data_IF_138996711718
#
_entry.id   IF_138996711718
#
_cell.length_a   1.000
_cell.length_b   1.000
_cell.length_c   1.000
_cell.angle_alpha   90.00
_cell.angle_beta   90.00
_cell.angle_gamma   90.00
#
_symmetry.space_group_name_H-M   'P 1'
#
loop_
_entity.id
_entity.type
_entity.pdbx_description
1 polymer ?
#
# COMPACT_ATOMS: atom_id res chain seq x y z
N UNK A 1 -38.72 14.63 0.40
CA UNK A 1 -37.82 14.60 1.58
C UNK A 1 -37.03 13.45 0.60
N UNK A 2 -35.55 13.92 0.59
CA UNK A 2 -34.72 12.95 0.04
C UNK A 2 -34.78 11.51 0.72
N UNK A 3 -35.25 10.39 0.19
CA UNK A 3 -34.24 9.18 0.95
C UNK A 3 -33.41 8.90 1.49
N UNK A 4 -32.52 8.41 2.80
CA UNK A 4 -31.79 8.21 3.12
C UNK A 4 -30.80 6.36 2.59
N UNK A 5 -29.54 6.61 2.52
CA UNK A 5 -28.95 5.43 1.95
C UNK A 5 -29.37 4.43 3.21
N UNK A 6 -28.70 2.85 2.93
CA UNK A 6 -28.83 2.18 3.97
C UNK A 6 -27.85 2.44 4.86
N UNK A 7 -26.34 2.63 4.72
CA UNK A 7 -25.42 3.00 5.90
C UNK A 7 -25.54 3.66 6.77
N UNK A 8 -26.47 5.20 6.40
CA UNK A 8 -27.54 5.75 7.55
C UNK A 8 -28.64 5.54 8.35
N UNK A 9 -29.16 4.39 7.82
CA UNK A 9 -29.98 3.29 8.45
C UNK A 9 -29.69 2.24 9.41
N UNK A 10 -28.19 1.57 8.98
CA UNK A 10 -27.76 0.92 9.88
C UNK A 10 -27.16 1.90 11.34
N UNK A 11 -26.60 3.36 11.02
CA UNK A 11 -26.37 4.00 11.99
C UNK A 11 -26.96 4.11 12.84
N UNK A 12 -28.34 4.36 12.21
CA UNK A 12 -29.60 4.28 13.46
C UNK A 12 -30.17 3.51 14.50
N UNK A 13 -29.66 2.05 13.47
CA UNK A 13 -29.77 1.14 14.47
C UNK A 13 -28.95 1.10 15.43
N UNK A 14 -27.40 1.38 15.07
CA UNK A 14 -26.66 1.27 16.24
C UNK A 14 -25.81 2.15 17.10
N UNK A 15 -27.26 3.38 17.24
CA UNK A 15 -27.28 4.50 17.57
C UNK A 15 -26.13 5.11 18.03
N UNK A 16 -25.55 5.70 16.77
CA UNK A 16 -24.59 5.91 16.47
C UNK A 16 -24.80 7.87 15.83
N UNK A 17 -26.18 7.81 15.57
CA UNK A 17 -26.95 8.83 14.93
C UNK A 17 -26.93 10.14 16.39
N UNK A 18 -26.92 11.22 15.88
CA UNK A 18 -27.23 12.01 16.99
C UNK A 18 -28.52 12.07 17.42
N UNK A 19 -28.93 12.78 18.76
CA UNK A 19 -30.85 12.67 18.79
C UNK A 19 -31.47 13.20 18.16
N UNK A 20 -30.89 14.32 17.92
CA UNK A 20 -32.12 15.21 16.70
C UNK A 20 -31.86 14.43 15.39
N UNK A 21 -30.97 13.97 14.80
CA UNK A 21 -30.84 13.23 13.45
C UNK A 21 -31.61 11.98 13.84
N UNK A 22 -31.48 11.09 14.54
CA UNK A 22 -32.59 10.20 15.01
C UNK A 22 -34.15 10.27 15.28
N UNK A 23 -34.39 11.37 15.77
CA UNK A 23 -36.15 11.92 15.50
C UNK A 23 -36.31 13.00 14.25
N UNK A 24 -35.36 13.20 13.46
CA UNK A 24 -36.00 13.24 12.06
C UNK A 24 -35.87 11.96 11.24
N UNK A 25 -35.22 10.96 11.93
CA UNK A 25 -35.15 10.01 10.86
C UNK A 25 -36.17 9.13 11.35
N UNK A 26 -36.95 8.96 12.86
CA UNK A 26 -37.95 8.23 12.89
C UNK A 26 -39.08 9.27 12.14
N UNK A 27 -39.30 10.35 11.83
CA UNK A 27 -40.45 11.15 11.35
C UNK A 27 -40.09 10.90 9.98
N UNK A 28 -39.36 10.78 9.32
CA UNK A 28 -39.06 9.94 7.86
C UNK A 28 -39.61 8.37 7.65
N UNK A 29 -39.69 7.75 8.71
CA UNK A 29 -40.15 6.05 8.70
C UNK A 29 -41.11 6.40 8.91
N UNK A 30 -41.71 7.28 9.68
CA UNK A 30 -43.44 7.44 9.70
C UNK A 30 -44.20 7.52 8.18
N UNK A 31 -43.49 7.95 7.70
CA UNK A 31 -44.40 8.74 6.21
C UNK A 31 -43.69 7.80 5.25
N UNK A 32 -42.21 7.33 4.55
CA UNK A 32 -41.94 6.91 3.91
C UNK A 32 -41.77 4.88 3.83
N UNK A 33 -42.41 4.50 3.72
CA UNK A 33 -42.45 2.61 3.63
C UNK A 33 -41.46 2.16 2.78
N UNK A 34 -40.84 2.87 1.82
CA UNK A 34 -39.64 2.07 1.34
C UNK A 34 -37.99 2.59 2.27
N UNK A 35 -38.18 3.41 2.98
CA UNK A 35 -37.44 3.16 4.24
C UNK A 35 -37.18 2.46 5.53
N UNK A 36 -38.55 2.34 5.77
CA UNK A 36 -39.32 0.95 6.89
C UNK A 36 -38.71 -0.11 6.52
N UNK A 37 -39.01 -0.43 5.01
CA UNK A 37 -38.55 -1.72 4.58
C UNK A 37 -37.01 -1.91 4.81
N UNK A 38 -36.60 -1.08 3.98
CA UNK A 38 -34.85 -0.92 4.40
C UNK A 38 -34.83 -0.92 6.19
N UNK A 39 -34.90 -0.56 6.75
CA UNK A 39 -34.95 -0.63 8.32
C UNK A 39 -35.24 -1.95 9.11
N UNK A 40 -36.14 -2.30 8.67
CA UNK A 40 -36.54 -4.00 8.67
C UNK A 40 -35.41 -5.34 8.65
N UNK A 41 -35.36 -4.88 7.00
CA UNK A 41 -34.09 -6.13 6.40
C UNK A 41 -33.10 -5.76 7.35
N UNK A 42 -32.65 -4.46 7.30
CA UNK A 42 -31.33 -4.87 8.32
C UNK A 42 -31.92 -4.75 9.75
N UNK A 43 -32.59 -4.71 10.00
CA UNK A 43 -33.04 -5.32 12.18
C UNK A 43 -32.94 -6.76 11.56
N UNK A 44 -33.75 -7.39 11.23
CA UNK A 44 -33.55 -8.93 10.69
C UNK A 44 -32.05 -9.91 10.68
N UNK A 45 -31.16 -8.67 9.90
CA UNK A 45 -29.63 -9.17 9.48
C UNK A 45 -29.31 -9.03 10.62
N UNK A 46 -29.35 -8.00 11.63
CA UNK A 46 -29.00 -7.70 13.03
C UNK A 46 -29.24 -8.97 14.12
N UNK A 47 -30.43 -9.30 14.07
CA UNK A 47 -30.84 -10.51 14.87
C UNK A 47 -30.36 -11.85 14.67
N UNK A 48 -30.49 -12.02 13.32
CA UNK A 48 -29.52 -13.35 12.32
C UNK A 48 -27.76 -13.19 12.58
N UNK A 49 -27.67 -12.25 12.67
CA UNK A 49 -25.88 -12.28 12.82
C UNK A 49 -25.39 -12.69 14.41
N UNK A 50 -26.28 -12.21 15.50
CA UNK A 50 -26.29 -12.03 16.62
C UNK A 50 -26.44 -13.52 17.30
N UNK A 51 -27.44 -14.09 16.94
CA UNK A 51 -27.43 -15.25 16.79
C UNK A 51 -26.88 -16.84 16.36
N UNK A 52 -26.31 -16.07 15.37
CA UNK A 52 -25.59 -16.88 14.18
C UNK A 52 -23.79 -17.47 14.93
N UNK A 53 -23.77 -15.93 15.68
CA UNK A 53 -22.33 -15.81 16.65
C UNK A 53 -22.41 -16.12 17.92
N UNK A 54 -23.77 -16.12 18.57
CA UNK A 54 -24.14 -16.28 20.25
C UNK A 54 -22.98 -17.41 20.53
N UNK A 55 -22.77 -18.59 19.67
CA UNK A 55 -22.09 -19.87 20.05
C UNK A 55 -20.21 -19.56 20.49
N UNK A 56 -19.75 -18.49 19.65
CA UNK A 56 -18.63 -18.04 19.86
C UNK A 56 -18.16 -17.26 20.72
N UNK A 57 -19.46 -15.79 20.84
CA UNK A 57 -19.30 -15.23 21.92
C UNK A 57 -19.15 -15.99 23.21
N UNK A 58 -20.00 -17.24 23.46
CA UNK A 58 -20.00 -17.61 24.53
C UNK A 58 -18.69 -18.75 24.49
N UNK A 59 -18.17 -19.43 23.56
CA UNK A 59 -17.15 -19.63 24.05
C UNK A 59 -15.39 -18.93 24.29
N UNK A 60 -15.72 -17.63 23.53
CA UNK A 60 -14.86 -16.33 23.91
C UNK A 60 -15.02 -16.19 25.40
N UNK A 61 -16.24 -15.91 26.15
CA UNK A 61 -16.45 -15.81 27.32
C UNK A 61 -16.17 -16.58 28.47
N UNK A 62 -16.31 -17.86 27.90
CA UNK A 62 -16.01 -18.80 29.14
C UNK A 62 -14.60 -19.43 28.89
N UNK A 63 -14.03 -18.96 27.68
CA UNK A 63 -12.44 -19.58 27.73
C UNK A 63 -11.65 -19.03 28.80
N UNK A 64 -11.31 -19.37 29.94
CA UNK A 64 -10.84 -19.52 30.96
C UNK A 64 -9.09 -18.41 30.45
N UNK A 65 -8.74 -17.51 30.88
CA UNK A 65 -7.38 -17.01 30.74
C UNK A 65 -6.65 -17.86 30.40
N UNK A 66 -5.68 -18.12 29.75
CA UNK A 66 -4.42 -18.63 29.79
C UNK A 66 -3.71 -18.64 30.42
N UNK A 67 -2.55 -19.50 31.51
CA UNK A 67 -2.17 -19.37 32.42
C UNK A 67 -0.55 -18.74 32.04
N UNK A 68 0.01 -17.91 33.24
CA UNK A 68 1.10 -17.48 32.21
C UNK A 68 1.93 -18.22 32.16
N UNK A 69 3.03 -18.57 30.98
CA UNK A 69 4.07 -19.47 30.66
C UNK A 69 5.00 -19.51 31.65
N UNK A 70 4.90 -20.16 32.21
CA UNK A 70 5.61 -20.84 33.37
C UNK A 70 5.78 -22.31 33.62
N UNK A 71 5.95 -22.97 32.41
CA UNK A 71 5.89 -24.57 32.78
C UNK A 71 6.48 -25.38 31.38
N UNK A 72 6.55 -24.95 30.70
CA UNK A 72 7.16 -25.75 29.56
C UNK A 72 8.73 -26.06 29.67
N UNK A 73 9.05 -27.41 30.20
CA UNK A 73 10.08 -27.99 30.08
C UNK A 73 11.26 -27.58 28.69
N UNK A 74 12.38 -27.35 29.46
CA UNK A 74 13.66 -26.66 28.17
C UNK A 74 13.67 -27.78 27.07
N UNK A 75 13.58 -27.72 26.03
CA UNK A 75 13.96 -27.87 24.95
C UNK A 75 15.40 -28.38 24.79
N UNK A 76 15.48 -29.95 25.18
CA UNK A 76 16.74 -31.09 25.00
C UNK A 76 16.89 -31.19 23.28
N UNK A 77 17.31 -31.00 22.79
CA UNK A 77 18.01 -31.27 21.43
C UNK A 77 18.10 -33.19 21.73
N UNK A 78 17.75 -33.89 21.06
CA UNK A 78 18.22 -35.54 21.02
C UNK A 78 19.58 -35.34 20.06
N UNK A 79 20.37 -35.26 21.11
CA UNK A 79 21.92 -35.67 20.54
C UNK A 79 22.00 -37.32 20.12
N UNK A 80 21.33 -37.33 19.02
CA UNK A 80 21.78 -38.57 18.22
C UNK A 80 22.69 -38.35 17.41
N UNK A 81 24.27 -38.02 17.01
CA UNK A 81 24.83 -38.23 15.45
C UNK A 81 25.57 -39.53 15.74
N UNK A 82 25.48 -40.21 14.78
CA UNK A 82 26.13 -41.61 15.21
C UNK A 82 27.57 -41.17 15.16
N UNK A 83 28.74 -41.56 15.75
CA UNK A 83 30.17 -41.39 15.78
C UNK A 83 30.86 -42.26 14.34
N UNK A 84 31.14 -41.84 13.44
CA UNK A 84 31.83 -42.00 12.47
C UNK A 84 33.11 -42.14 13.43
N UNK A 85 34.39 -43.16 13.24
CA UNK A 85 36.02 -43.22 13.64
C UNK A 85 36.93 -42.31 12.78
N UNK A 86 37.21 -41.19 13.86
CA UNK A 86 37.89 -40.38 13.00
C UNK A 86 39.21 -40.97 13.10
N UNK A 87 39.69 -41.72 12.20
CA UNK A 87 41.45 -42.14 11.88
C UNK A 87 42.14 -41.36 12.28
N UNK A 88 43.33 -40.96 13.12
CA UNK A 88 44.49 -39.86 13.06
C UNK A 88 45.87 -40.37 12.34
N UNK A 89 45.31 -39.17 11.47
CA UNK A 89 46.68 -39.20 10.07
C UNK A 89 46.64 -38.26 9.34
N UNK A 90 47.38 -36.92 9.91
CA UNK A 90 48.47 -36.14 8.38
C UNK A 90 47.97 -35.09 8.23
N UNK A 91 47.94 -34.12 8.11
CA UNK A 91 48.26 -32.92 7.20
C UNK A 91 48.39 -31.51 7.85
N UNK A 92 48.65 -31.59 8.84
CA UNK A 92 48.67 -29.55 9.67
C UNK A 92 49.99 -29.46 8.35
N UNK A 93 49.29 -28.66 7.61
CA UNK A 93 50.95 -27.89 6.59
C UNK A 93 49.71 -27.42 5.42
N UNK A 94 48.46 -26.80 4.92
CA UNK A 94 48.24 -26.41 3.88
C UNK A 94 47.07 -25.61 3.83
N UNK A 95 46.31 -24.83 4.86
CA UNK A 95 45.14 -24.04 5.05
C UNK A 95 44.99 -23.04 5.75
N UNK A 96 45.92 -22.03 4.94
CA UNK A 96 45.51 -20.59 5.25
C UNK A 96 45.50 -19.77 4.44
N UNK A 97 45.60 -20.31 3.49
CA UNK A 97 44.90 -19.63 2.23
C UNK A 97 43.27 -19.49 1.65
N UNK A 98 42.79 -20.89 1.77
CA UNK A 98 41.73 -21.60 1.36
C UNK A 98 40.71 -21.20 2.33
N UNK A 99 40.46 -19.99 3.45
CA UNK A 99 39.78 -20.07 4.53
C UNK A 99 38.92 -19.12 4.35
N UNK A 100 39.40 -18.24 3.20
CA UNK A 100 38.47 -17.17 2.80
C UNK A 100 37.75 -17.08 2.06
N UNK A 101 37.89 -18.31 0.71
CA UNK A 101 37.40 -18.84 -0.55
C UNK A 101 36.76 -20.12 -0.31
N UNK A 102 36.65 -20.69 0.70
CA UNK A 102 36.01 -21.51 1.25
C UNK A 102 35.22 -21.30 1.72
N UNK A 103 34.52 -20.47 2.84
CA UNK A 103 33.48 -19.60 3.26
C UNK A 103 32.84 -18.78 2.09
N UNK A 104 33.41 -18.39 1.17
CA UNK A 104 32.62 -17.69 0.29
C UNK A 104 32.19 -18.70 -0.69
N UNK A 105 33.01 -19.85 -1.02
CA UNK A 105 32.16 -21.14 -2.01
C UNK A 105 31.20 -21.72 -1.31
N UNK A 106 31.40 -22.02 0.19
CA UNK A 106 30.54 -22.92 1.38
C UNK A 106 28.94 -21.85 1.01
N UNK A 107 29.26 -20.62 0.98
CA UNK A 107 28.10 -19.47 1.47
C UNK A 107 27.16 -19.55 0.11
N UNK A 108 28.10 -19.34 -1.29
CA UNK A 108 27.17 -19.57 -2.41
C UNK A 108 27.25 -20.83 -2.75
N UNK A 109 27.25 -21.99 -2.74
CA UNK A 109 26.71 -23.72 -2.75
C UNK A 109 25.48 -23.48 -1.44
N UNK A 110 25.83 -22.88 -0.31
CA UNK A 110 24.55 -22.82 0.36
C UNK A 110 23.21 -22.39 -0.43
N UNK A 111 23.77 -20.76 -0.81
CA UNK A 111 22.49 -19.89 -1.57
C UNK A 111 22.12 -20.68 -2.49
N UNK A 112 23.33 -20.94 -3.79
CA UNK A 112 23.27 -21.68 -4.71
C UNK A 112 22.41 -23.14 -4.55
N UNK A 113 22.22 -24.04 -3.10
CA UNK A 113 21.67 -25.40 -2.72
C UNK A 113 20.29 -24.66 -2.37
N UNK A 114 20.09 -23.54 -1.71
CA UNK A 114 18.66 -23.03 -1.02
C UNK A 114 17.93 -22.37 -2.19
N UNK A 115 18.56 -21.89 -3.18
CA UNK A 115 17.90 -21.54 -4.54
C UNK A 115 17.64 -22.87 -5.37
N UNK A 116 17.97 -24.09 -5.03
CA UNK A 116 17.49 -25.24 -5.78
C UNK A 116 16.04 -26.29 -4.91
N UNK A 117 15.98 -25.56 -3.93
CA UNK A 117 14.61 -26.56 -3.20
C UNK A 117 13.60 -25.22 -3.18
N UNK A 118 13.00 -26.53 -3.94
CA UNK A 118 11.47 -25.61 -4.46
C UNK A 118 10.69 -24.69 -3.63
N UNK A 119 10.69 -25.01 -2.18
CA UNK A 119 9.88 -24.20 -1.40
C UNK A 119 10.40 -22.40 -1.81
N UNK A 120 11.77 -22.54 -1.56
CA UNK A 120 13.04 -21.40 -1.34
C UNK A 120 12.83 -20.85 -2.67
N UNK A 121 12.65 -21.37 -3.96
CA UNK A 121 12.87 -21.04 -5.42
C UNK A 121 10.78 -20.31 -5.64
N UNK A 122 10.44 -20.59 -4.86
CA UNK A 122 9.23 -19.97 -4.47
C UNK A 122 8.70 -18.31 -4.14
N UNK A 123 9.39 -18.45 -2.83
CA UNK A 123 9.59 -17.53 -1.83
C UNK A 123 10.39 -16.75 -2.61
N UNK A 124 11.54 -17.03 -3.20
CA UNK A 124 12.48 -16.04 -4.19
C UNK A 124 11.95 -15.34 -5.40
N UNK A 125 10.65 -16.39 -6.11
CA UNK A 125 10.31 -15.53 -7.37
C UNK A 125 8.81 -15.11 -7.05
N UNK A 126 8.16 -15.07 -5.57
CA UNK A 126 7.32 -14.48 -5.12
C UNK A 126 8.00 -13.08 -4.66
N UNK A 127 8.96 -12.76 -4.01
CA UNK A 127 10.34 -11.69 -3.81
C UNK A 127 10.49 -10.77 -5.13
N UNK A 128 11.04 -11.60 -5.95
CA UNK A 128 11.56 -11.34 -7.56
C UNK A 128 10.09 -10.48 -8.16
N UNK A 129 8.65 -10.64 -8.02
CA UNK A 129 7.43 -10.76 -8.26
C UNK A 129 6.34 -8.98 -7.59
N UNK A 130 7.49 -9.11 -6.58
CA UNK A 130 7.15 -7.41 -5.66
C UNK A 130 7.62 -6.62 -6.13
N UNK A 131 6.55 -5.27 -6.47
CA UNK A 131 6.93 -3.92 -6.54
C UNK A 131 7.12 -3.58 -5.60
N UNK A 132 7.96 -3.22 -4.42
CA UNK A 132 8.56 -2.09 -3.19
C UNK A 132 8.94 -0.57 -3.72
N UNK A 133 8.64 0.43 -3.53
CA UNK A 133 8.80 1.21 -4.09
C UNK A 133 10.22 2.12 -3.10
N UNK A 134 11.41 1.98 -3.64
CA UNK A 134 12.61 2.54 -2.37
C UNK A 134 13.03 3.43 -2.81
N UNK A 135 12.98 4.36 -4.22
CA UNK A 135 13.29 5.48 -5.33
C UNK A 135 12.12 6.17 -5.82
N UNK A 136 12.28 7.74 -6.06
CA UNK A 136 11.21 8.72 -6.70
C UNK A 136 12.36 8.96 -7.94
N UNK A 137 11.84 8.71 -9.02
CA UNK A 137 12.09 9.06 -10.64
C UNK A 137 11.11 10.22 -10.87
N UNK A 138 11.22 11.05 -11.35
CA UNK A 138 10.52 12.62 -11.77
C UNK A 138 10.55 11.86 -13.03
N UNK A 139 9.40 12.05 -14.11
CA UNK A 139 8.88 12.38 -15.40
C UNK A 139 8.54 13.39 -15.95
N UNK A 140 8.82 13.82 -16.78
CA UNK A 140 8.27 14.91 -17.26
C UNK A 140 7.36 14.70 -17.89
N UNK A 141 6.16 15.60 -18.18
CA UNK A 141 4.68 15.29 -19.23
C UNK A 141 3.79 16.73 -19.15
N UNK A 142 3.82 16.83 -20.12
CA UNK A 142 2.99 18.56 -20.55
C UNK A 142 1.85 18.44 -20.21
N UNK A 143 1.16 19.50 -20.06
CA UNK A 143 -0.40 19.83 -20.42
C UNK A 143 -0.72 19.37 -21.66
N UNK A 144 -0.29 19.86 -22.89
CA UNK A 144 -0.49 19.55 -23.90
C UNK A 144 -0.80 17.86 -24.33
N UNK A 145 0.22 17.15 -23.63
CA UNK A 145 0.19 15.53 -24.45
C UNK A 145 -0.91 15.03 -22.99
N UNK A 146 -0.65 15.96 -21.93
CA UNK A 146 -2.29 15.10 -21.32
C UNK A 146 -3.65 15.78 -22.15
N UNK A 147 -3.90 16.89 -22.43
CA UNK A 147 -5.04 17.07 -23.41
C UNK A 147 -4.85 16.21 -24.32
N UNK A 148 -3.68 15.52 -25.21
CA UNK A 148 -4.24 14.72 -26.45
C UNK A 148 -4.19 13.56 -25.83
N UNK A 149 -3.94 12.93 -25.01
CA UNK A 149 -4.41 11.83 -24.22
C UNK A 149 -5.55 11.81 -23.64
N UNK A 150 -6.41 12.92 -23.23
CA UNK A 150 -7.81 12.80 -22.87
C UNK A 150 -9.10 12.71 -24.40
N UNK A 151 -8.06 13.51 -25.10
CA UNK A 151 -8.66 13.46 -26.42
C UNK A 151 -8.40 12.50 -27.45
N UNK A 152 -7.35 11.89 -27.11
CA UNK A 152 -7.64 10.23 -28.02
C UNK A 152 -8.35 9.41 -27.28
N UNK A 153 -8.74 9.32 -25.88
CA UNK A 153 -9.36 8.38 -25.13
C UNK A 153 -11.14 8.70 -25.69
N UNK A 154 -11.53 10.13 -25.63
CA UNK A 154 -12.47 10.10 -25.97
C UNK A 154 -12.79 10.46 -27.26
N UNK A 155 -12.28 10.58 -28.59
CA UNK A 155 -12.54 10.31 -29.85
C UNK A 155 -12.63 8.86 -30.16
N UNK A 156 -11.73 7.91 -29.69
CA UNK A 156 -11.47 6.82 -30.21
C UNK A 156 -12.01 5.41 -29.35
N UNK A 157 -12.49 5.99 -28.03
CA UNK A 157 -12.57 4.83 -26.56
C UNK A 157 -14.20 5.74 -26.30
N UNK A 158 -14.66 6.78 -26.49
CA UNK A 158 -16.01 7.05 -26.00
C UNK A 158 -16.27 7.07 -24.47
N UNK A 159 -17.24 6.59 -23.50
CA UNK A 159 -17.46 6.72 -22.15
C UNK A 159 -16.90 5.24 -21.91
N UNK A 160 -15.66 5.59 -21.22
CA UNK A 160 -14.60 4.13 -20.47
C UNK A 160 -15.30 4.17 -18.98
N UNK A 161 -16.56 3.12 -19.42
CA UNK A 161 -16.23 1.82 -18.05
C UNK A 161 -15.42 1.07 -17.82
N UNK A 162 -14.79 1.30 -16.16
CA UNK A 162 -13.89 0.67 -15.84
C UNK A 162 -13.95 -0.78 -15.83
N UNK A 163 -15.18 -1.03 -15.10
CA UNK A 163 -15.87 -2.21 -15.21
C UNK A 163 -15.56 -3.26 -16.22
N UNK A 164 -15.60 -3.09 -17.43
CA UNK A 164 -15.79 -3.66 -18.47
C UNK A 164 -14.32 -4.14 -18.83
N UNK A 165 -12.82 -3.72 -18.26
CA UNK A 165 -11.82 -4.21 -18.54
C UNK A 165 -11.11 -4.91 -17.06
N UNK A 166 -12.40 -5.29 -16.39
CA UNK A 166 -11.56 -6.40 -15.10
C UNK A 166 -12.50 -6.18 -13.91
N UNK A 167 -12.04 -6.73 -12.99
CA UNK A 167 -12.57 -6.99 -12.07
C UNK A 167 -11.37 -7.07 -10.42
N UNK A 168 -12.40 -6.23 -9.82
CA UNK A 168 -11.48 -5.84 -8.35
C UNK A 168 -12.02 -6.26 -7.20
N UNK A 169 -11.30 -6.77 -6.42
CA UNK A 169 -11.54 -7.65 -5.55
C UNK A 169 -11.19 -7.37 -4.32
N UNK A 170 -12.01 -6.63 -2.77
CA UNK A 170 -11.39 -6.35 -1.88
C UNK A 170 -11.50 -7.61 -1.20
N UNK A 171 -10.13 -7.84 -0.49
CA UNK A 171 -9.75 -8.62 0.08
C UNK A 171 -9.69 -8.53 1.28
N UNK A 172 -9.14 -7.11 1.96
CA UNK A 172 -9.08 -6.78 3.03
C UNK A 172 -9.34 -5.10 2.77
N UNK A 173 -10.19 -4.63 3.08
CA UNK A 173 -10.68 -3.27 3.47
C UNK A 173 -9.71 -2.58 4.61
N UNK A 174 -8.90 -1.44 4.50
CA UNK A 174 -8.37 -0.83 5.55
C UNK A 174 -9.11 0.00 6.68
N UNK A 175 -8.95 0.15 7.78
CA UNK A 175 -10.09 0.34 8.88
C UNK A 175 -9.20 1.59 9.11
N UNK A 176 -9.83 2.88 9.67
CA UNK A 176 -8.96 3.82 9.77
C UNK A 176 -9.27 4.21 11.73
N UNK A 177 -8.36 4.15 12.75
CA UNK A 177 -8.72 4.26 14.02
C UNK A 177 -7.88 5.81 14.26
N UNK A 178 -8.30 6.56 15.65
CA UNK A 178 -7.72 7.49 16.01
C UNK A 178 -6.95 7.01 17.24
N UNK A 179 -6.14 7.02 17.33
CA UNK A 179 -5.20 6.48 18.20
C UNK A 179 -3.77 8.24 18.98
N UNK A 180 -3.76 7.81 20.18
CA UNK A 180 -2.74 9.14 20.68
C UNK A 180 -1.23 8.85 20.03
N UNK A 181 -0.27 9.50 19.50
CA UNK A 181 1.14 9.33 18.93
C UNK A 181 1.88 8.40 19.94
N UNK A 182 1.68 8.21 20.75
CA UNK A 182 2.49 6.81 21.32
C UNK A 182 1.85 5.64 21.63
N UNK A 183 0.67 5.42 20.99
CA UNK A 183 -0.29 4.13 20.92
C UNK A 183 0.02 3.75 19.74
N UNK A 184 0.21 4.48 18.45
CA UNK A 184 0.31 4.75 16.98
C UNK A 184 1.44 3.92 16.86
N UNK A 185 2.91 4.14 18.05
CA UNK A 185 3.73 3.15 17.48
C UNK A 185 3.88 1.82 17.42
N UNK A 186 2.84 1.76 18.46
CA UNK A 186 2.56 -0.29 18.83
C UNK A 186 1.58 -0.80 17.57
N UNK A 187 1.02 0.47 16.61
CA UNK A 187 -0.14 -0.21 15.69
C UNK A 187 0.69 -0.10 13.94
N UNK A 188 1.86 0.35 13.80
CA UNK A 188 2.51 0.65 12.83
C UNK A 188 3.80 -0.19 12.49
N UNK A 189 4.09 -1.14 11.57
CA UNK A 189 5.04 -1.94 11.37
C UNK A 189 6.71 -1.38 11.35
N UNK A 190 6.58 0.00 11.45
CA UNK A 190 7.78 1.08 11.43
C UNK A 190 7.70 1.84 12.14
N UNK A 191 9.08 2.62 12.50
CA UNK A 191 8.84 3.97 13.40
C UNK A 191 8.27 5.26 13.47
N UNK A 192 7.11 5.29 13.73
CA UNK A 192 6.24 6.14 13.96
C UNK A 192 7.34 7.54 14.46
N UNK A 193 7.12 8.45 13.56
CA UNK A 193 8.11 9.67 13.66
C UNK A 193 6.87 10.95 13.70
N UNK A 194 7.72 11.58 14.58
CA UNK A 194 7.23 13.21 15.00
C UNK A 194 7.84 14.37 14.58
N UNK A 195 7.53 15.62 14.04
CA UNK A 195 8.55 16.45 13.47
C UNK A 195 8.47 17.00 15.08
N UNK A 196 10.16 17.60 15.60
CA UNK A 196 10.36 18.56 16.61
C UNK A 196 9.66 20.16 16.65
N UNK A 197 10.15 20.26 15.33
CA UNK A 197 9.63 21.77 14.77
C UNK A 197 8.54 21.90 14.14
N UNK A 198 7.26 23.05 14.33
CA UNK A 198 6.30 23.06 13.46
C UNK A 198 6.48 24.58 13.27
N UNK A 199 5.91 25.19 12.49
CA UNK A 199 6.14 27.14 12.31
C UNK A 199 4.99 27.30 13.42
N UNK A 200 4.99 28.80 13.17
CA UNK A 200 4.50 29.40 14.59
C UNK A 200 2.75 29.52 13.95
N UNK A 201 1.99 29.36 15.20
CA UNK A 201 0.57 29.01 15.63
C UNK A 201 0.42 27.75 14.68
N UNK A 202 1.00 26.50 14.20
CA UNK A 202 0.74 25.35 14.28
C UNK A 202 0.79 24.11 15.75
N UNK A 203 -0.14 24.23 15.83
CA UNK A 203 -0.79 23.07 17.49
C UNK A 203 -0.06 21.56 16.50
N UNK A 204 0.29 20.68 17.66
CA UNK A 204 0.15 19.23 17.65
C UNK A 204 -1.23 18.36 17.86
N UNK A 205 -1.56 17.75 17.02
CA UNK A 205 -2.48 16.78 16.90
C UNK A 205 -2.25 16.61 18.18
N UNK A 206 -3.79 16.10 19.30
CA UNK A 206 -3.84 14.75 20.20
C UNK A 206 -4.23 13.53 19.75
N UNK A 207 -4.55 13.42 18.72
CA UNK A 207 -4.46 11.72 18.42
C UNK A 207 -4.55 12.33 16.52
N UNK A 208 -3.60 11.11 16.06
CA UNK A 208 -3.42 10.78 14.84
C UNK A 208 -4.24 9.81 14.76
N UNK A 209 -4.57 9.65 12.94
CA UNK A 209 -5.23 8.69 12.56
C UNK A 209 -4.66 7.73 12.39
N UNK A 210 -4.79 6.42 12.64
CA UNK A 210 -3.92 4.94 12.04
C UNK A 210 -5.02 4.74 10.97
N UNK A 211 -4.63 3.87 10.17
CA UNK A 211 -4.77 3.05 8.72
C UNK A 211 -4.41 1.69 9.28
N UNK A 212 -5.14 1.05 9.04
CA UNK A 212 -4.62 -0.59 9.03
C UNK A 212 -4.45 -1.43 7.45
N UNK A 213 -3.84 -2.09 7.04
CA UNK A 213 -3.48 -2.88 5.77
C UNK A 213 -5.00 -2.89 5.15
N UNK A 214 -4.34 -2.33 3.70
CA UNK A 214 -5.48 -3.02 2.56
C UNK A 214 -5.29 -3.72 1.73
N UNK A 215 -5.98 -4.92 1.09
CA UNK A 215 -5.64 -5.85 0.31
C UNK A 215 -6.79 -5.85 -0.55
N UNK A 216 -6.11 -5.70 -1.93
CA UNK A 216 -6.84 -5.52 -3.28
C UNK A 216 -6.58 -6.97 -4.22
N UNK A 217 -7.51 -7.62 -5.21
CA UNK A 217 -6.64 -8.03 -6.58
C UNK A 217 -7.18 -8.01 -7.57
N UNK A 218 -6.93 -7.44 -8.53
CA UNK A 218 -7.17 -7.01 -9.70
C UNK A 218 -6.57 -8.44 -10.74
N UNK A 219 -7.96 -8.51 -11.66
CA UNK A 219 -8.15 -9.69 -12.63
C UNK A 219 -8.84 -8.78 -13.62
N UNK A 220 -7.96 -9.07 -14.97
CA UNK A 220 -7.89 -8.26 -16.02
C UNK A 220 -8.87 -8.94 -17.09
N UNK A 221 -9.66 -7.95 -17.79
CA UNK A 221 -10.11 -8.68 -19.06
C UNK A 221 -9.50 -7.93 -20.32
N UNK A 222 -8.18 -9.32 -20.61
CA UNK A 222 -7.19 -9.31 -21.60
C UNK A 222 -7.59 -8.90 -22.55
N UNK A 223 -8.94 -9.65 -23.00
CA UNK A 223 -9.93 -9.51 -24.28
C UNK A 223 -10.06 -8.52 -25.03
N UNK A 224 -11.14 -7.69 -23.74
CA UNK A 224 -11.58 -6.19 -23.58
C UNK A 224 -10.30 -5.57 -23.91
N UNK A 225 -9.77 -5.61 -23.22
CA UNK A 225 -8.06 -4.57 -23.42
C UNK A 225 -7.63 -4.42 -24.35
N UNK A 226 -7.48 -5.66 -24.93
CA UNK A 226 -6.76 -6.01 -26.19
C UNK A 226 -7.46 -5.23 -27.68
N UNK A 227 -8.99 -5.49 -27.64
CA UNK A 227 -9.90 -4.91 -28.31
C UNK A 227 -9.82 -3.43 -28.24
N UNK A 228 -9.34 -2.74 -27.48
CA UNK A 228 -9.48 -1.51 -26.94
C UNK A 228 -8.05 -1.38 -27.62
N UNK A 229 -6.90 -1.52 -27.14
CA UNK A 229 -5.65 -1.77 -27.80
C UNK A 229 -5.73 -1.24 -29.58
N UNK A 230 -6.19 -2.26 -29.64
CA UNK A 230 -6.85 -2.88 -31.32
C UNK A 230 -7.39 -1.55 -31.57
N UNK A 231 -8.24 -0.87 -31.19
CA UNK A 231 -8.94 0.60 -31.67
C UNK A 231 -8.08 1.90 -31.77
N UNK A 232 -7.09 1.59 -30.92
CA UNK A 232 -6.14 2.77 -30.69
C UNK A 232 -5.14 2.74 -31.65
N UNK A 233 -4.63 1.39 -32.69
CA UNK A 233 -3.82 1.38 -33.60
C UNK A 233 -2.57 0.47 -32.78
N UNK A 234 -2.67 0.33 -31.46
CA UNK A 234 -1.52 -0.57 -30.78
C UNK A 234 -1.10 -1.83 -31.70
N UNK A 235 0.38 -2.13 -31.66
CA UNK A 235 1.45 -3.13 -32.27
C UNK A 235 1.41 -3.99 -31.41
N UNK A 236 1.55 -3.64 -30.25
CA UNK A 236 2.16 -4.65 -29.58
C UNK A 236 0.82 -4.73 -28.35
N UNK A 237 0.12 -5.77 -27.93
CA UNK A 237 -1.10 -6.58 -26.75
C UNK A 237 -0.78 -7.01 -25.95
N UNK A 238 -1.25 -7.38 -25.14
CA UNK A 238 -1.56 -7.94 -23.61
C UNK A 238 -1.24 -9.26 -23.98
N UNK A 239 -0.04 -9.96 -23.21
CA UNK A 239 -0.54 -11.56 -23.65
C UNK A 239 -1.70 -12.23 -23.29
N UNK A 240 -2.13 -12.89 -23.62
CA UNK A 240 -3.18 -14.26 -23.77
C UNK A 240 -2.96 -14.66 -21.90
N UNK A 241 -1.88 -14.77 -21.78
CA UNK A 241 -1.59 -15.37 -20.27
C UNK A 241 -2.30 -14.40 -19.10
N UNK A 242 -2.36 -13.51 -19.43
CA UNK A 242 -2.74 -12.83 -18.27
C UNK A 242 -4.32 -12.38 -18.03
N UNK A 243 -5.14 -12.97 -18.85
CA UNK A 243 -6.89 -13.01 -18.54
C UNK A 243 -6.74 -13.68 -17.58
N UNK A 244 -7.85 -13.19 -16.36
CA UNK A 244 -8.52 -13.82 -15.17
C UNK A 244 -7.32 -14.07 -14.49
N UNK A 245 -5.93 -13.24 -14.46
CA UNK A 245 -5.24 -13.53 -13.12
C UNK A 245 -5.11 -12.49 -12.58
N UNK A 246 -4.59 -13.07 -11.26
CA UNK A 246 -5.14 -11.97 -10.18
C UNK A 246 -4.30 -11.19 -9.59
N UNK A 247 -3.76 -9.88 -10.44
CA UNK A 247 -2.58 -9.28 -9.54
C UNK A 247 -2.98 -8.27 -8.28
N UNK A 248 -2.43 -8.92 -6.89
CA UNK A 248 -2.16 -8.61 -5.66
C UNK A 248 -1.59 -7.25 -5.51
N UNK A 249 -2.40 -6.00 -5.11
CA UNK A 249 -1.99 -4.85 -4.19
C UNK A 249 -2.28 -4.78 -2.67
N UNK A 250 -1.69 -4.87 -1.88
CA UNK A 250 -1.08 -4.85 -0.42
C UNK A 250 -0.59 -2.89 -0.36
N UNK A 251 -1.66 -2.69 0.35
CA UNK A 251 -1.39 -0.95 0.61
C UNK A 251 -1.13 -1.29 2.44
N UNK A 252 0.40 -1.43 2.73
CA UNK A 252 0.56 -1.36 3.96
C UNK A 252 -0.17 -0.33 5.22
N UNK A 253 -0.35 -1.23 6.53
CA UNK A 253 -0.62 -0.06 7.27
C UNK A 253 0.21 1.35 7.81
N UNK A 254 -0.73 2.65 8.17
CA UNK A 254 -0.18 4.22 7.75
C UNK A 254 -0.67 4.89 8.71
N UNK A 255 -0.04 5.48 9.08
CA UNK A 255 -0.91 7.27 9.94
C UNK A 255 -0.37 8.14 9.16
N UNK A 256 -1.50 9.36 9.63
CA UNK A 256 -1.81 10.43 9.07
C UNK A 256 -2.00 11.30 10.47
N UNK A 257 -1.15 12.29 10.38
CA UNK A 257 -0.69 13.51 11.60
C UNK A 257 -1.33 15.31 11.00
N UNK A 258 -2.01 15.44 11.82
CA UNK A 258 -2.74 16.90 11.60
C UNK A 258 -2.21 17.69 12.18
N UNK A 259 -1.31 18.86 11.67
CA UNK A 259 -0.93 20.20 12.43
C UNK A 259 -1.63 21.39 12.32
N UNK A 260 -2.14 21.73 12.96
CA UNK A 260 -3.18 22.99 12.73
C UNK A 260 -3.03 23.90 13.24
N UNK A 261 -3.43 25.00 12.54
CA UNK A 261 -3.01 26.46 12.76
C UNK A 261 -4.61 27.11 12.93
N UNK A 262 -5.24 27.25 14.32
CA UNK A 262 -6.79 27.79 14.11
C UNK A 262 -6.98 29.07 13.83
N UNK A 263 -6.01 29.70 13.81
CA UNK A 263 -5.84 31.46 13.44
C UNK A 263 -6.24 31.89 12.01
N UNK A 264 -5.25 30.67 11.00
CA UNK A 264 -5.53 31.09 9.70
C UNK A 264 -6.44 29.68 9.00
N UNK A 265 -6.78 28.96 9.90
CA UNK A 265 -7.74 27.91 9.27
C UNK A 265 -6.78 27.09 8.20
N UNK A 266 -5.72 26.76 8.67
CA UNK A 266 -4.97 26.29 7.59
C UNK A 266 -4.31 24.89 8.50
N UNK A 267 -3.79 23.67 7.36
CA UNK A 267 -3.27 22.85 8.03
C UNK A 267 -2.01 22.33 7.16
N UNK A 268 -0.88 21.48 7.82
CA UNK A 268 -0.13 20.90 7.53
C UNK A 268 -0.18 19.28 7.68
N UNK A 269 0.04 18.33 6.80
CA UNK A 269 -0.24 16.96 6.92
C UNK A 269 0.99 16.05 6.78
N UNK A 270 1.11 15.67 7.67
CA UNK A 270 2.07 14.35 7.57
C UNK A 270 1.53 13.35 7.67
N UNK A 271 1.91 12.12 6.32
CA UNK A 271 1.43 10.70 6.16
C UNK A 271 2.96 10.15 6.33
N UNK A 272 2.29 9.20 7.03
CA UNK A 272 3.19 7.91 7.33
C UNK A 272 3.07 6.35 6.63
N UNK A 273 3.74 5.56 5.99
CA UNK A 273 2.96 4.39 5.56
C UNK A 273 4.30 3.85 5.13
N UNK A 274 4.49 2.07 5.36
CA UNK A 274 5.02 1.53 4.37
C UNK A 274 5.04 0.84 2.51
N UNK A 275 5.48 1.17 2.42
CA UNK A 275 5.76 1.43 0.80
C UNK A 275 4.50 0.09 0.00
N UNK A 276 4.05 0.80 -0.64
CA UNK A 276 2.91 -0.17 -1.22
C UNK A 276 3.37 -1.33 -2.25
N UNK A 277 2.98 -2.82 -2.17
CA UNK A 277 3.38 -3.72 -2.35
C UNK A 277 2.60 -4.15 -3.56
N UNK A 278 3.17 -4.25 -5.37
CA UNK A 278 2.26 -4.86 -6.23
C UNK A 278 2.64 -6.65 -6.52
N UNK A 279 1.74 -7.14 -6.27
CA UNK A 279 2.17 -9.21 -6.38
C UNK A 279 1.86 -8.94 -7.86
N UNK A 280 2.78 -9.54 -8.80
CA UNK A 280 2.10 -10.38 -10.23
C UNK A 280 1.94 -11.94 -10.56
N UNK A 281 1.41 -12.32 -11.09
CA UNK A 281 0.86 -13.61 -10.29
C UNK A 281 1.35 -14.21 -11.37
N UNK A 282 1.33 -15.76 -11.02
CA UNK A 282 2.55 -16.98 -11.48
C UNK A 282 2.52 -17.00 -12.95
N UNK A 283 3.45 -17.23 -13.48
CA UNK A 283 4.15 -17.64 -15.10
C UNK A 283 3.52 -15.93 -15.37
N UNK A 284 3.64 -14.87 -15.18
CA UNK A 284 3.49 -14.01 -16.17
C UNK A 284 5.21 -13.16 -15.45
N UNK A 285 5.63 -13.14 -17.01
CA UNK A 285 6.67 -11.90 -16.43
C UNK A 285 6.82 -10.82 -16.91
N UNK A 286 7.33 -9.94 -15.96
CA UNK A 286 7.40 -8.80 -15.43
C UNK A 286 7.81 -7.90 -16.59
N UNK A 287 8.99 -8.41 -17.53
CA UNK A 287 9.81 -7.63 -18.48
C UNK A 287 8.79 -7.42 -19.83
N UNK A 288 8.15 -8.64 -19.89
CA UNK A 288 6.58 -8.88 -21.01
C UNK A 288 5.66 -7.46 -20.72
N UNK A 289 5.06 -8.06 -19.38
CA UNK A 289 4.19 -6.97 -19.00
C UNK A 289 5.04 -5.39 -19.01
N UNK A 290 5.94 -5.19 -18.60
CA UNK A 290 6.82 -3.50 -18.79
C UNK A 290 6.29 -3.29 -20.60
N UNK A 291 7.19 -3.99 -21.47
CA UNK A 291 7.23 -3.97 -22.79
C UNK A 291 5.83 -3.63 -23.26
N UNK A 292 4.61 -4.21 -22.98
CA UNK A 292 3.51 -4.01 -23.27
C UNK A 292 2.39 -2.40 -22.63
N UNK A 293 3.16 -2.43 -21.30
CA UNK A 293 2.48 -0.93 -20.93
C UNK A 293 3.81 -0.06 -21.48
N UNK A 294 4.94 -0.04 -21.80
CA UNK A 294 5.50 1.36 -22.58
C UNK A 294 5.04 1.24 -24.00
N UNK A 295 4.77 0.07 -24.45
CA UNK A 295 4.18 0.16 -25.69
C UNK A 295 3.17 0.64 -26.09
N UNK A 296 1.88 1.59 -24.83
CA UNK A 296 0.88 2.17 -25.34
C UNK A 296 0.55 3.28 -25.89
N UNK A 297 -0.58 2.63 -26.96
CA UNK A 297 -0.72 4.03 -27.93
C UNK A 297 -1.02 5.17 -27.40
N UNK A 298 -1.68 5.70 -26.33
CA UNK A 298 -1.63 6.46 -25.55
C UNK A 298 -0.43 7.64 -24.93
N UNK A 299 0.60 6.67 -24.75
CA UNK A 299 1.27 7.38 -23.77
C UNK A 299 2.38 7.74 -25.30
N UNK A 300 2.69 9.32 -25.06
CA UNK A 300 3.10 10.13 -25.93
C UNK A 300 4.67 9.18 -25.90
N UNK A 301 5.59 9.86 -27.20
CA UNK A 301 6.92 9.39 -27.14
C UNK A 301 7.66 9.25 -26.37
N UNK A 302 8.00 10.50 -25.95
CA UNK A 302 9.14 11.36 -25.19
C UNK A 302 8.83 10.49 -23.50
N UNK A 303 7.30 10.64 -23.04
CA UNK A 303 7.29 9.94 -21.96
C UNK A 303 7.25 8.61 -22.04
N UNK A 304 7.07 8.28 -23.06
CA UNK A 304 7.73 6.56 -23.11
C UNK A 304 8.85 6.48 -23.17
N UNK A 305 9.77 7.23 -23.30
CA UNK A 305 11.09 7.09 -23.50
C UNK A 305 12.06 7.33 -22.07
N UNK A 306 11.40 8.40 -21.08
CA UNK A 306 11.41 8.30 -20.48
C UNK A 306 11.23 7.46 -19.19
N UNK A 307 10.20 6.43 -19.51
CA UNK A 307 9.78 5.33 -18.84
C UNK A 307 10.69 4.04 -18.94
N UNK A 308 11.10 4.12 -20.24
CA UNK A 308 11.92 3.30 -20.75
C UNK A 308 13.30 2.93 -20.16
N UNK A 309 13.86 4.19 -20.20
CA UNK A 309 15.25 4.77 -19.36
C UNK A 309 14.94 4.50 -17.47
N UNK A 310 13.84 3.71 -16.97
CA UNK A 310 14.19 3.29 -15.67
C UNK A 310 14.30 2.20 -15.39
N UNK A 311 15.84 1.56 -15.00
CA UNK A 311 16.56 0.40 -15.35
C UNK A 311 15.42 -0.20 -13.98
N UNK A 312 15.85 0.24 -12.73
CA UNK A 312 15.11 -0.07 -11.69
C UNK A 312 13.56 0.00 -11.25
N UNK A 313 12.78 0.06 -12.47
CA UNK A 313 11.09 0.16 -12.30
C UNK A 313 10.67 -0.39 -10.92
N UNK A 314 10.91 -1.92 -10.69
CA UNK A 314 10.38 -2.39 -9.66
C UNK A 314 10.34 -2.10 -8.29
N UNK A 315 11.84 -0.83 -8.40
CA UNK A 315 12.04 -0.29 -6.81
C UNK A 315 11.76 1.02 -6.69
N UNK A 316 11.02 1.28 -7.83
CA UNK A 316 11.10 3.15 -8.36
C UNK A 316 9.86 3.95 -8.65
N UNK A 317 9.44 4.43 -7.95
CA UNK A 317 8.01 5.22 -8.23
C UNK A 317 8.28 6.34 -9.06
N UNK A 318 7.22 6.38 -9.82
CA UNK A 318 7.49 7.43 -10.76
C UNK A 318 6.04 8.80 -10.58
N UNK A 319 7.10 9.96 -10.33
CA UNK A 319 5.98 11.30 -10.19
C UNK A 319 6.61 11.72 -10.88
N UNK A 320 5.11 11.78 -11.97
CA UNK A 320 4.83 13.10 -12.88
C UNK A 320 5.40 13.94 -12.50
N UNK A 321 5.29 14.84 -13.54
CA UNK A 321 5.78 16.73 -13.57
C UNK A 321 5.08 16.94 -14.50
N UNK A 322 4.23 17.54 -14.12
CA UNK A 322 3.00 18.55 -15.48
C UNK A 322 3.31 19.64 -15.87
N UNK A 323 4.37 20.28 -14.79
CA UNK A 323 4.48 22.13 -15.19
C UNK A 323 5.83 22.12 -14.88
N UNK A 324 6.65 21.26 -14.76
CA UNK A 324 8.36 21.77 -14.24
C UNK A 324 8.06 22.27 -13.06
N UNK A 325 7.49 21.64 -11.99
CA UNK A 325 7.18 22.17 -10.66
C UNK A 325 7.84 21.52 -9.48
N UNK A 326 8.02 19.94 -10.25
CA UNK A 326 9.12 19.08 -9.34
C UNK A 326 10.30 19.07 -8.66
N UNK A 327 10.71 19.44 -7.61
CA UNK A 327 11.97 19.81 -7.81
C UNK A 327 12.58 17.94 -6.75
N UNK A 328 13.98 17.84 -7.22
CA UNK A 328 15.13 17.13 -6.25
C UNK A 328 15.12 17.64 -4.86
N UNK A 329 14.90 17.18 -3.75
CA UNK A 329 15.27 17.33 -2.33
C UNK A 329 16.32 16.21 -1.64
N UNK A 330 16.82 16.87 -0.19
CA UNK A 330 17.19 16.04 0.29
C UNK A 330 16.74 16.19 1.59
N UNK A 331 16.19 14.83 2.11
CA UNK A 331 15.45 15.46 3.93
C UNK A 331 16.59 14.01 4.53
N UNK A 332 17.62 14.43 5.47
CA UNK A 332 18.11 14.00 6.14
C UNK A 332 19.06 13.10 5.50
N UNK A 333 19.51 13.16 4.40
CA UNK A 333 20.53 11.90 3.46
C UNK A 333 19.11 11.02 2.54
N UNK A 334 18.10 11.18 3.25
CA UNK A 334 16.87 10.47 1.78
C UNK A 334 16.92 11.42 0.52
N UNK A 335 16.77 11.40 -0.84
CA UNK A 335 15.95 11.70 -1.59
C UNK A 335 14.67 11.83 -1.67
N UNK A 336 14.32 13.21 -1.32
CA UNK A 336 12.90 12.88 -1.92
C UNK A 336 12.15 14.02 -2.90
N UNK A 337 11.13 14.41 -3.50
CA UNK A 337 10.92 14.96 -4.50
C UNK A 337 9.68 16.22 -3.56
N UNK A 338 9.90 17.92 -4.23
CA UNK A 338 8.91 18.50 -3.36
C UNK A 338 8.18 19.11 -4.83
N UNK A 339 6.82 19.32 -4.81
CA UNK A 339 5.72 20.08 -5.44
C UNK A 339 5.61 21.45 -4.85
N UNK A 340 5.61 22.11 -5.49
CA UNK A 340 4.56 24.00 -5.37
C UNK A 340 3.59 23.04 -5.71
N UNK A 341 2.33 23.49 -4.67
CA UNK A 341 1.18 23.65 -4.95
C UNK A 341 0.84 25.08 -5.36
N UNK A 342 -0.34 25.21 -5.54
CA UNK A 342 -1.46 26.36 -6.31
C UNK A 342 -1.66 26.84 -4.92
N UNK A 343 -1.03 28.45 -5.16
CA UNK A 343 -1.73 29.35 -3.96
C UNK A 343 -0.70 29.47 -2.45
N UNK A 344 0.44 28.87 -2.99
CA UNK A 344 1.96 29.27 -2.33
C UNK A 344 2.27 27.95 -0.94
N UNK A 345 1.26 26.83 -1.15
CA UNK A 345 1.46 25.35 -0.62
C UNK A 345 2.66 24.46 -1.38
N UNK A 346 3.06 23.30 -0.32
CA UNK A 346 3.80 23.00 -0.69
C UNK A 346 3.27 21.07 -0.72
N UNK A 347 3.66 19.97 -1.41
CA UNK A 347 3.83 19.05 -1.40
C UNK A 347 4.97 18.19 -1.19
N UNK A 348 5.86 17.58 -0.03
CA UNK A 348 7.37 16.88 -0.29
C UNK A 348 6.75 15.62 0.40
N UNK A 349 7.31 14.78 -0.75
CA UNK A 349 7.30 13.43 -0.39
C UNK A 349 8.86 12.24 -0.70
N UNK A 350 9.54 11.61 0.68
CA UNK A 350 10.89 11.23 0.29
C UNK A 350 10.17 9.60 1.11
N UNK A 351 11.12 8.67 0.22
CA UNK A 351 11.39 7.33 1.05
C UNK A 351 12.62 7.20 1.54
N UNK A 352 12.65 6.54 3.34
CA UNK A 352 13.00 6.78 4.39
C UNK A 352 13.51 5.15 4.50
N UNK A 353 14.26 4.29 4.59
CA UNK A 353 14.14 2.82 4.99
C UNK A 353 12.67 1.82 5.01
N UNK A 354 12.38 2.02 3.28
CA UNK A 354 10.99 1.42 2.87
C UNK A 354 9.95 1.88 3.67
N UNK A 355 10.22 3.27 4.47
CA UNK A 355 8.84 4.01 4.75
C UNK A 355 8.72 5.15 3.85
N UNK A 356 7.71 5.50 3.13
CA UNK A 356 7.03 6.81 2.23
C UNK A 356 6.69 7.42 3.14
N UNK A 357 7.19 8.96 3.09
CA UNK A 357 6.84 10.16 3.87
C UNK A 357 6.06 11.07 2.83
N UNK A 358 5.09 11.64 3.12
CA UNK A 358 4.56 12.73 2.95
C UNK A 358 4.46 13.71 3.56
N UNK A 359 4.80 15.48 3.64
CA UNK A 359 4.62 16.25 4.47
C UNK A 359 3.85 17.68 3.31
N UNK A 360 2.73 17.88 3.57
CA UNK A 360 1.95 18.91 2.55
C UNK A 360 1.09 20.01 3.49
N UNK A 361 1.43 21.03 2.88
CA UNK A 361 0.82 22.16 3.66
C UNK A 361 0.48 23.55 2.55
N UNK A 362 0.02 24.47 3.44
CA UNK A 362 0.25 25.87 2.70
C UNK A 362 1.14 26.75 3.59
N UNK A 363 2.24 25.88 3.61
CA UNK A 363 3.56 26.77 3.80
C UNK A 363 4.88 26.52 2.78
N UNK A 364 5.79 27.67 2.86
CA UNK A 364 6.58 27.54 1.78
C UNK A 364 7.47 26.25 1.96
N UNK A 365 8.41 26.23 0.84
CA UNK A 365 9.54 24.94 0.89
C UNK A 365 10.26 24.45 2.09
N UNK A 366 11.24 26.08 2.36
CA UNK A 366 11.94 25.64 3.40
C UNK A 366 11.55 25.12 4.88
N UNK A 367 10.54 25.89 5.07
CA UNK A 367 9.56 25.86 5.94
C UNK A 367 8.78 24.11 6.25
N UNK A 368 8.39 23.73 4.86
CA UNK A 368 7.86 22.18 5.21
C UNK A 368 9.26 21.54 4.72
N UNK A 369 10.71 21.42 4.33
CA UNK A 369 11.80 20.92 4.48
C UNK A 369 12.42 20.61 5.90
N UNK A 370 12.28 22.18 6.66
CA UNK A 370 12.38 22.14 8.27
C UNK A 370 11.38 21.18 9.28
N UNK A 371 10.11 20.82 9.10
CA UNK A 371 9.28 19.90 9.41
C UNK A 371 9.74 18.71 9.00
N UNK A 372 10.01 17.91 8.30
CA UNK A 372 10.45 16.92 7.21
C UNK A 372 11.75 16.35 8.10
N UNK A 373 12.88 17.33 8.44
CA UNK A 373 14.14 17.38 8.59
C UNK A 373 13.73 17.25 10.02
N UNK A 374 13.08 17.78 11.14
CA UNK A 374 12.85 17.22 12.69
C UNK A 374 12.02 16.38 12.93
N UNK A 375 11.95 15.55 11.66
CA UNK A 375 10.96 14.34 12.45
C UNK A 375 11.85 13.58 13.15
N UNK A 376 11.65 12.78 14.50
CA UNK A 376 12.11 11.98 14.87
C UNK A 376 11.51 10.50 15.95
#
# INVERSE_FOLDING_TARGET
MNCRDQGTWQAFLDNEVTPAEKAAMQRHLDTCAPCAATLAELTELEEWSTESLAAYQRAMETAAPLPPATGLPPFAPANRRPTLPIDKQGGTSLMTHWKKWASAAAAAAMLAGALTVAPVQQAVADFLSLFRVQKLQIVQVTPEQLDTMAQAVKSKVGQVDLQQFGKVEVLQKPEEQKAFPDQAVKLLPFAFKQPSFLPDGYGRPRQVSVSTEGRSEFRLDVAQVNNLLKGMGATTLLPDSLQGKAFGLRIPAGARSAFTNDESNSRISLVQFSTPELTVPDGVNPRDLRAALLDFPLLPQDVRTQLAGIEDWQNTMVVPDVNGTVEKVNVNGAEGVYNAGKHGGGNLLWVEQGVMYQVNGPVDKETLLKVARSLK
#
